data_IF_116684323989
#
_entry.id   IF_116684323989
#
_cell.length_a   1.000
_cell.length_b   1.000
_cell.length_c   1.000
_cell.angle_alpha   90.00
_cell.angle_beta   90.00
_cell.angle_gamma   90.00
#
_symmetry.space_group_name_H-M   'P 1'
#
loop_
_entity.id
_entity.type
_entity.pdbx_description
1 polymer ?
#
# COMPACT_ATOMS: atom_id res chain seq x y z
N UNK A 1 21.90 -1.60 -16.92
CA UNK A 1 20.91 -1.83 -16.15
C UNK A 1 20.50 -2.78 -16.67
N UNK A 2 20.21 -4.02 -16.06
CA UNK A 2 19.42 -5.50 -16.13
C UNK A 2 17.72 -5.31 -15.77
N UNK A 3 17.09 -5.63 -17.15
CA UNK A 3 15.49 -5.32 -16.43
C UNK A 3 15.35 -6.44 -15.18
N UNK A 4 14.66 -5.96 -13.97
CA UNK A 4 14.53 -6.53 -13.03
C UNK A 4 13.51 -7.71 -13.05
N UNK A 5 13.45 -8.81 -11.98
CA UNK A 5 12.62 -9.61 -11.85
C UNK A 5 11.50 -9.11 -10.80
N UNK A 6 10.29 -9.74 -10.98
CA UNK A 6 9.20 -8.77 -10.09
C UNK A 6 8.79 -9.85 -9.43
N UNK A 7 7.53 -9.41 -7.65
CA UNK A 7 6.93 -10.27 -7.48
C UNK A 7 6.12 -8.96 -6.66
N UNK A 8 4.87 -9.22 -7.65
CA UNK A 8 3.67 -8.46 -7.63
C UNK A 8 3.04 -9.25 -6.23
N UNK A 9 1.93 -7.93 -6.27
CA UNK A 9 1.16 -8.20 -4.98
C UNK A 9 -0.03 -7.20 -4.87
N UNK A 10 -1.25 -7.93 -4.61
CA UNK A 10 -2.23 -6.83 -4.83
C UNK A 10 -2.71 -6.25 -3.15
N UNK A 11 -1.96 -5.55 -2.57
CA UNK A 11 -2.09 -4.78 -1.70
C UNK A 11 -1.81 -3.37 -1.59
N UNK A 12 -2.98 -2.90 -0.56
CA UNK A 12 -2.60 -0.92 -0.75
C UNK A 12 -1.05 -0.71 -0.62
N UNK A 13 -0.84 1.03 -1.04
CA UNK A 13 0.16 1.29 -1.10
C UNK A 13 0.68 1.81 0.44
N UNK A 14 2.00 1.26 0.99
CA UNK A 14 2.38 1.12 1.83
C UNK A 14 1.83 -0.37 3.13
N UNK A 15 1.00 -0.80 2.42
CA UNK A 15 1.04 -2.34 3.24
C UNK A 15 1.72 -3.51 2.36
N UNK A 16 2.61 -3.26 1.25
CA UNK A 16 2.95 -4.51 0.97
C UNK A 16 3.12 -5.93 1.29
N UNK A 17 3.18 -5.64 2.47
CA UNK A 17 3.72 -7.03 3.65
C UNK A 17 2.18 -7.77 4.31
N UNK A 18 1.17 -6.93 4.21
CA UNK A 18 -0.24 -6.97 5.32
C UNK A 18 -0.46 -6.31 6.00
N UNK A 19 -1.27 -6.53 6.82
CA UNK A 19 -2.02 -5.75 7.41
C UNK A 19 -0.69 -5.47 9.12
N UNK A 20 -1.37 -4.10 9.66
CA UNK A 20 -0.18 -3.76 10.97
C UNK A 20 -0.49 -5.10 12.06
N UNK A 21 0.66 -5.58 12.21
CA UNK A 21 0.64 -6.68 13.73
C UNK A 21 0.43 -8.29 13.01
N UNK A 22 0.11 -8.18 12.04
CA UNK A 22 -0.32 -9.54 11.20
C UNK A 22 0.87 -10.17 11.17
N UNK A 23 2.15 -10.82 12.05
CA UNK A 23 2.85 -11.23 12.04
C UNK A 23 2.97 -12.41 11.03
N UNK A 24 2.20 -13.58 11.01
CA UNK A 24 2.09 -14.77 10.52
C UNK A 24 1.41 -14.15 8.95
N UNK A 25 0.53 -13.91 8.84
CA UNK A 25 0.22 -13.24 7.12
C UNK A 25 1.39 -12.25 6.38
N UNK A 26 2.42 -11.78 7.62
CA UNK A 26 3.72 -11.37 6.68
C UNK A 26 4.64 -11.55 6.49
N UNK A 27 4.66 -13.13 7.27
CA UNK A 27 5.58 -13.85 7.01
C UNK A 27 5.17 -14.41 5.96
N UNK A 28 3.91 -14.60 6.20
CA UNK A 28 3.50 -15.60 4.54
C UNK A 28 4.21 -14.65 3.35
N UNK A 29 3.65 -13.51 3.19
CA UNK A 29 3.87 -12.80 1.88
C UNK A 29 5.24 -12.96 1.76
N UNK A 30 5.97 -12.64 2.97
CA UNK A 30 7.84 -12.64 2.75
C UNK A 30 8.47 -14.03 2.04
N UNK A 31 7.90 -15.09 2.54
CA UNK A 31 8.11 -15.91 1.86
C UNK A 31 8.55 -16.46 0.44
N UNK A 32 6.73 -16.32 0.40
CA UNK A 32 6.51 -16.35 -1.08
C UNK A 32 7.31 -15.07 -1.97
N UNK A 33 7.15 -13.38 -1.48
CA UNK A 33 8.06 -13.26 -2.58
C UNK A 33 9.79 -13.52 -2.74
N UNK A 34 10.30 -14.09 -1.38
CA UNK A 34 11.30 -14.84 -1.68
C UNK A 34 11.62 -16.02 -2.45
N UNK A 35 10.61 -16.61 -2.44
CA UNK A 35 10.43 -17.58 -3.38
C UNK A 35 11.28 -17.17 -4.91
N UNK A 36 10.41 -16.26 -5.41
CA UNK A 36 10.71 -15.48 -6.71
C UNK A 36 12.18 -15.56 -6.63
N UNK A 37 12.81 -15.43 -6.23
CA UNK A 37 14.31 -14.97 -6.11
C UNK A 37 15.21 -16.90 -6.54
N UNK A 38 14.07 -17.94 -6.61
CA UNK A 38 14.16 -19.48 -6.92
C UNK A 38 13.59 -19.31 -8.36
N UNK A 39 12.50 -18.81 -8.18
CA UNK A 39 11.64 -18.85 -10.05
C UNK A 39 12.13 -18.38 -10.45
N UNK A 40 12.26 -17.05 -10.37
CA UNK A 40 11.91 -16.46 -11.55
C UNK A 40 13.88 -16.55 -12.51
N UNK A 41 13.83 -16.71 -13.58
CA UNK A 41 14.68 -17.48 -14.40
C UNK A 41 15.43 -16.49 -14.71
N UNK A 42 14.44 -16.01 -15.48
CA UNK A 42 14.45 -14.76 -16.73
C UNK A 42 14.33 -12.87 -16.33
N UNK A 43 15.26 -12.31 -16.92
CA UNK A 43 14.86 -10.82 -16.60
C UNK A 43 13.47 -10.96 -17.08
N UNK A 44 13.53 -9.58 -16.15
CA UNK A 44 11.84 -8.96 -16.78
C UNK A 44 10.92 -10.02 -16.42
N UNK A 45 10.24 -11.51 -15.66
CA UNK A 45 10.09 -12.00 -15.36
C UNK A 45 8.75 -11.59 -13.60
N UNK A 46 7.08 -11.55 -14.06
CA UNK A 46 6.33 -11.13 -13.14
C UNK A 46 5.88 -12.17 -12.54
N UNK A 47 6.18 -12.30 -11.26
CA UNK A 47 5.36 -13.39 -10.49
C UNK A 47 4.57 -12.68 -9.42
N UNK A 48 3.15 -12.90 -10.13
CA UNK A 48 1.68 -12.56 -8.99
C UNK A 48 1.60 -13.27 -8.09
N UNK A 49 1.93 -12.43 -6.86
CA UNK A 49 1.53 -13.67 -5.53
C UNK A 49 0.27 -14.10 -5.18
N UNK A 50 -0.16 -15.31 -4.59
CA UNK A 50 -1.42 -15.39 -4.33
C UNK A 50 -2.09 -14.86 -3.01
N UNK A 51 -2.18 -13.52 -2.86
CA UNK A 51 -2.67 -12.92 -1.87
C UNK A 51 -3.36 -12.08 -2.38
N UNK A 52 -4.72 -11.77 -1.51
CA UNK A 52 -5.63 -10.77 -1.36
C UNK A 52 -5.98 -10.07 -0.40
N UNK A 53 -6.12 -8.40 -0.50
CA UNK A 53 -6.27 -7.72 0.36
C UNK A 53 -7.84 -8.30 1.19
N UNK A 54 -7.63 -8.14 2.68
CA UNK A 54 -9.27 -8.38 3.33
C UNK A 54 -10.10 -7.39 2.83
N UNK A 55 -9.89 -6.83 3.10
CA UNK A 55 -10.81 -5.41 2.69
C UNK A 55 -11.13 -4.72 1.68
N UNK A 56 -12.42 -4.19 1.49
CA UNK A 56 -12.33 -3.30 0.08
C UNK A 56 -11.74 -2.11 -0.20
N UNK A 57 -11.30 -1.80 -1.28
CA UNK A 57 -10.43 -1.03 -1.69
C UNK A 57 -10.66 0.30 -0.77
N UNK A 58 -12.22 0.37 -0.91
CA UNK A 58 -12.77 1.75 -0.42
C UNK A 58 -12.90 1.53 0.95
N UNK A 59 -12.43 0.76 1.71
CA UNK A 59 -12.26 0.92 3.19
C UNK A 59 -10.77 0.80 3.74
N UNK A 60 -9.95 0.42 3.41
CA UNK A 60 -8.26 0.73 3.22
C UNK A 60 -8.44 2.60 3.64
N UNK A 61 -8.60 2.65 4.64
CA UNK A 61 -8.73 4.24 5.45
C UNK A 61 -6.83 4.50 5.96
N UNK A 62 -6.23 5.15 4.73
CA UNK A 62 -4.77 5.00 5.59
C UNK A 62 -4.48 6.49 5.95
N UNK A 63 -5.60 7.28 6.21
CA UNK A 63 -5.65 8.68 6.66
C UNK A 63 -6.21 8.37 8.37
N UNK A 64 -5.59 9.11 8.93
CA UNK A 64 -5.87 8.72 11.00
C UNK A 64 -7.02 9.46 10.39
N UNK A 65 -8.39 9.10 11.86
CA UNK A 65 -9.58 10.15 11.61
C UNK A 65 -9.44 11.04 12.51
N UNK A 66 -8.01 11.67 13.22
CA UNK A 66 -7.78 13.14 13.95
C UNK A 66 -6.84 13.80 12.43
N UNK A 67 -7.85 14.80 12.33
CA UNK A 67 -6.98 15.72 11.22
C UNK A 67 -6.14 16.38 11.80
N UNK A 68 -4.63 16.46 10.50
CA UNK A 68 -3.79 16.91 10.61
C UNK A 68 -3.19 18.14 11.70
N UNK A 69 -2.17 18.32 12.32
CA UNK A 69 -1.83 19.84 13.11
C UNK A 69 -1.94 20.91 11.90
N UNK A 70 -1.18 21.01 10.83
CA UNK A 70 -1.50 21.96 9.76
C UNK A 70 -2.78 21.93 9.39
N UNK A 71 -3.60 21.10 9.03
CA UNK A 71 -5.22 21.40 8.58
C UNK A 71 -6.02 21.87 9.70
N UNK A 72 -5.52 21.26 11.09
CA UNK A 72 -5.92 22.15 11.95
C UNK A 72 -5.93 23.90 12.37
N UNK A 73 -4.31 24.12 12.07
CA UNK A 73 -3.88 25.39 12.05
C UNK A 73 -4.14 26.53 10.86
N UNK A 74 -4.91 25.81 9.81
CA UNK A 74 -5.31 27.06 8.46
C UNK A 74 -7.05 26.45 8.51
N UNK A 75 -7.80 25.80 9.56
CA UNK A 75 -8.60 25.68 8.96
C UNK A 75 -9.86 26.68 8.37
N UNK A 76 -9.51 27.03 9.03
CA UNK A 76 -10.62 28.72 9.00
C UNK A 76 -10.48 29.47 7.62
N UNK A 77 -9.21 29.45 7.01
CA UNK A 77 -8.64 29.89 5.82
C UNK A 77 -8.89 29.18 4.62
N UNK A 78 -9.05 26.90 5.05
CA UNK A 78 -9.38 26.87 4.35
C UNK A 78 -10.86 26.85 3.62
N UNK A 79 -11.33 27.14 4.43
CA UNK A 79 -13.37 27.26 4.66
C UNK A 79 -13.72 28.79 4.00
N UNK A 80 -12.95 29.55 4.26
CA UNK A 80 -12.74 30.81 3.56
C UNK A 80 -12.63 30.99 2.03
N UNK A 81 -11.62 30.28 2.01
CA UNK A 81 -11.43 29.60 0.52
C UNK A 81 -12.94 29.38 -0.08
N UNK A 82 -12.78 28.15 0.22
CA UNK A 82 -13.98 27.20 -0.44
C UNK A 82 -15.11 28.29 -0.39
N UNK A 83 -15.57 28.84 0.79
CA UNK A 83 -17.06 29.90 -0.11
C UNK A 83 -16.73 30.93 -1.08
N UNK A 84 -15.42 31.01 -1.43
CA UNK A 84 -15.19 32.00 -2.57
C UNK A 84 -14.93 31.50 -4.06
N UNK A 85 -14.64 30.25 -3.77
CA UNK A 85 -14.94 29.39 -5.45
C UNK A 85 -16.51 29.07 -5.56
N UNK A 86 -16.99 28.83 -4.70
CA UNK A 86 -18.70 28.59 -4.86
C UNK A 86 -19.51 29.83 -5.31
#
# INVERSE_FOLDING_TARGET
>A
MGIPRTAAIEYPYGRPVGQVGDREGQRKVLREALSVLEKADNPGEVYHLPFTWPEEPKKTDWQPPEMSPLIKYYLEDIKKARQKVS
#
